data_IF_763278216554
#
_entry.id   IF_763278216554
#
_cell.length_a   1.000
_cell.length_b   1.000
_cell.length_c   1.000
_cell.angle_alpha   90.00
_cell.angle_beta   90.00
_cell.angle_gamma   90.00
#
_symmetry.space_group_name_H-M   'P 1'
#
loop_
_entity.id
_entity.type
_entity.pdbx_description
1 polymer ?
#
# COMPACT_ATOMS: atom_id res chain seq x y z
N UNK A 1 0.58 -23.24 -7.27
CA UNK A 1 0.41 -22.08 -6.05
C UNK A 1 0.72 -20.72 -6.61
N UNK A 2 -0.31 -19.92 -6.01
CA UNK A 2 -0.53 -19.02 -6.90
C UNK A 2 0.41 -17.35 -6.46
N UNK A 3 1.80 -17.99 -5.69
CA UNK A 3 2.49 -17.31 -5.03
C UNK A 3 2.64 -16.94 -6.61
N UNK A 4 2.97 -17.26 -7.71
CA UNK A 4 3.45 -16.92 -8.71
C UNK A 4 3.22 -16.26 -9.39
N UNK A 5 2.12 -15.51 -9.73
CA UNK A 5 1.43 -14.43 -10.26
C UNK A 5 1.97 -13.19 -9.53
N UNK A 6 1.17 -12.34 -8.55
CA UNK A 6 1.88 -11.37 -7.21
C UNK A 6 3.31 -11.44 -7.55
N UNK A 7 4.57 -12.47 -7.51
CA UNK A 7 5.85 -13.00 -7.62
C UNK A 7 5.92 -12.57 -9.58
N UNK A 8 5.32 -12.68 -10.42
CA UNK A 8 5.54 -12.47 -11.47
C UNK A 8 5.73 -11.02 -11.81
N UNK A 9 4.71 -10.44 -11.15
CA UNK A 9 4.58 -8.93 -11.57
C UNK A 9 5.71 -8.26 -10.76
N UNK A 10 5.92 -8.42 -9.90
CA UNK A 10 6.82 -8.10 -8.77
C UNK A 10 8.54 -8.05 -9.66
N UNK A 11 8.53 -9.55 -9.96
CA UNK A 11 9.86 -9.46 -10.67
C UNK A 11 10.05 -8.63 -11.96
N UNK A 12 8.88 -8.58 -12.69
CA UNK A 12 8.72 -8.22 -14.07
C UNK A 12 9.25 -6.40 -13.42
N UNK A 13 8.65 -5.85 -12.63
CA UNK A 13 9.30 -4.61 -12.13
C UNK A 13 10.39 -4.28 -11.61
N UNK A 14 11.17 -5.15 -11.01
CA UNK A 14 12.42 -5.45 -10.83
C UNK A 14 13.20 -5.37 -11.93
N UNK A 15 12.92 -6.23 -12.81
CA UNK A 15 14.10 -6.46 -13.75
C UNK A 15 14.21 -4.90 -14.87
N UNK A 16 12.51 -4.27 -14.55
CA UNK A 16 12.46 -3.06 -15.74
C UNK A 16 13.19 -1.83 -14.79
N UNK A 17 12.61 -1.63 -13.73
CA UNK A 17 13.05 -0.13 -12.84
C UNK A 17 14.33 0.36 -12.89
N UNK A 18 15.38 -0.50 -13.50
CA UNK A 18 16.39 0.25 -13.95
C UNK A 18 16.73 1.13 -15.32
N UNK A 19 15.59 0.71 -16.26
CA UNK A 19 15.16 1.31 -17.23
C UNK A 19 14.24 2.29 -17.61
N UNK A 20 13.09 1.92 -16.31
CA UNK A 20 11.65 2.88 -16.88
C UNK A 20 11.52 2.93 -14.92
N UNK A 21 11.48 4.51 -15.57
CA UNK A 21 10.86 5.69 -14.45
C UNK A 21 9.69 5.06 -14.05
N UNK A 22 8.84 4.88 -14.11
CA UNK A 22 7.01 4.20 -13.33
C UNK A 22 7.22 2.82 -13.07
N UNK A 23 8.71 1.89 -13.39
CA UNK A 23 8.71 0.59 -12.48
C UNK A 23 9.23 0.84 -11.45
N UNK A 24 10.53 1.74 -11.94
CA UNK A 24 10.97 2.34 -9.97
C UNK A 24 10.37 2.80 -9.26
N UNK A 25 9.28 3.53 -9.64
CA UNK A 25 8.29 3.82 -9.06
C UNK A 25 7.26 3.30 -8.03
N UNK A 26 7.51 2.18 -8.92
CA UNK A 26 6.10 1.56 -8.47
C UNK A 26 7.01 0.28 -7.04
N UNK A 27 8.29 -0.05 -7.30
CA UNK A 27 8.58 -1.00 -7.09
C UNK A 27 9.50 -0.08 -5.43
N UNK A 28 9.76 1.26 -5.66
CA UNK A 28 9.97 2.15 -4.42
C UNK A 28 9.11 1.87 -3.27
N UNK A 29 7.77 2.26 -3.89
CA UNK A 29 6.55 2.40 -3.85
C UNK A 29 6.09 1.00 -2.66
N UNK A 30 6.19 -0.07 -3.49
CA UNK A 30 6.14 -1.79 -2.97
C UNK A 30 6.90 -1.71 -1.69
N UNK A 31 8.28 -1.14 -1.81
CA UNK A 31 9.07 -1.68 -0.64
C UNK A 31 9.32 -0.69 0.62
N UNK A 32 8.69 0.09 0.41
CA UNK A 32 8.69 1.35 1.77
C UNK A 32 7.25 1.43 2.37
N UNK A 33 5.94 0.81 1.41
CA UNK A 33 4.83 0.94 2.21
C UNK A 33 3.65 -0.15 1.42
N UNK A 34 4.04 -0.35 0.26
CA UNK A 34 2.79 -1.63 -0.46
C UNK A 34 2.64 -2.67 0.36
N UNK A 35 3.75 -3.26 0.09
CA UNK A 35 3.57 -4.68 0.97
C UNK A 35 3.23 -4.65 2.66
N UNK A 36 3.58 -3.34 2.86
CA UNK A 36 2.91 -3.53 4.53
C UNK A 36 0.87 -2.89 4.79
N UNK A 37 0.55 -2.09 3.59
CA UNK A 37 -0.71 -1.94 3.34
C UNK A 37 -1.29 -3.27 3.62
N UNK A 38 -0.63 -4.30 2.07
CA UNK A 38 -1.44 -5.30 1.91
C UNK A 38 -1.16 -6.81 2.93
N UNK A 39 -0.27 -6.90 3.85
CA UNK A 39 -0.41 -7.96 4.81
C UNK A 39 -1.11 -7.72 5.80
N UNK A 40 -2.03 -7.05 6.47
CA UNK A 40 -3.17 -7.26 7.33
C UNK A 40 -4.36 -7.63 6.87
N UNK A 41 -4.76 -7.68 5.50
CA UNK A 41 -5.54 -8.10 4.68
C UNK A 41 -5.23 -9.46 4.83
N UNK A 42 -3.82 -10.27 4.46
CA UNK A 42 -3.59 -11.20 4.35
C UNK A 42 -3.75 -12.16 5.34
N UNK A 43 -3.63 -11.54 6.51
CA UNK A 43 -3.83 -11.80 7.81
C UNK A 43 -5.21 -12.20 8.55
N UNK A 44 -6.28 -10.86 7.97
CA UNK A 44 -7.89 -10.98 7.75
C UNK A 44 -8.19 -12.20 7.34
N UNK A 45 -7.67 -12.60 6.28
CA UNK A 45 -8.38 -13.71 5.71
C UNK A 45 -8.30 -15.01 5.94
N UNK A 46 -6.63 -15.09 6.11
CA UNK A 46 -6.75 -16.19 5.79
C UNK A 46 -6.39 -17.04 8.12
N UNK A 47 -6.60 -15.56 8.92
CA UNK A 47 -6.63 -16.30 10.55
C UNK A 47 -7.14 -15.68 11.26
N UNK A 48 -7.94 -14.43 11.41
CA UNK A 48 -8.90 -13.98 11.95
C UNK A 48 -9.69 -12.89 11.63
N UNK A 49 -10.76 -13.04 12.44
CA UNK A 49 -11.44 -11.86 12.48
C UNK A 49 -10.74 -10.21 12.87
N UNK A 50 -11.37 -9.33 12.50
CA UNK A 50 -10.03 -8.27 12.39
C UNK A 50 -11.19 -7.21 13.76
N UNK A 51 -11.02 -7.08 15.19
CA UNK A 51 -11.06 -6.79 16.50
C UNK A 51 -10.27 -5.63 16.58
N UNK A 52 -11.09 -4.44 17.08
CA UNK A 52 -10.64 -2.70 16.88
C UNK A 52 -11.06 -2.57 18.13
N UNK A 53 -9.83 -2.05 19.21
CA UNK A 53 -10.85 -1.71 20.05
C UNK A 53 -10.60 0.17 20.11
N UNK A 54 -11.89 0.87 20.32
CA UNK A 54 -11.60 2.58 20.34
C UNK A 54 -11.77 3.20 22.13
N UNK A 55 -11.15 4.51 21.80
CA UNK A 55 -11.71 5.10 23.70
C UNK A 55 -12.34 6.25 22.62
N UNK A 56 -12.87 6.95 23.21
CA UNK A 56 -13.88 7.83 23.46
C UNK A 56 -13.43 9.06 23.57
N UNK A 57 -12.97 10.14 22.61
CA UNK A 57 -12.58 11.37 23.51
C UNK A 57 -13.64 12.11 23.45
N UNK A 58 -13.59 12.63 24.53
CA UNK A 58 -15.04 13.45 24.83
C UNK A 58 -14.28 15.39 24.25
N UNK A 59 -13.59 15.30 24.13
CA UNK A 59 -12.93 17.12 23.21
C UNK A 59 -13.85 16.95 22.19
N UNK A 60 -13.11 16.20 21.24
CA UNK A 60 -13.23 15.96 20.16
C UNK A 60 -14.63 15.44 19.72
N UNK A 61 -15.17 14.42 20.35
CA UNK A 61 -16.65 13.74 20.39
C UNK A 61 -16.07 12.70 19.74
N UNK A 62 -15.03 12.00 19.39
CA UNK A 62 -14.46 11.03 18.37
C UNK A 62 -13.74 9.82 19.00
N UNK A 63 -14.22 8.86 18.30
CA UNK A 63 -13.59 7.07 18.57
C UNK A 63 -12.35 6.85 18.36
N UNK A 64 -11.44 7.06 19.11
CA UNK A 64 -10.01 6.79 18.55
C UNK A 64 -9.09 5.37 18.57
N UNK A 65 -8.66 4.52 17.34
CA UNK A 65 -8.26 3.24 17.71
C UNK A 65 -7.22 3.58 18.24
N UNK A 66 -7.25 2.54 19.93
CA UNK A 66 -6.27 2.40 20.17
C UNK A 66 -6.07 1.14 20.76
N UNK A 67 -6.45 -0.15 20.28
CA UNK A 67 -5.65 -1.44 20.23
C UNK A 67 -6.47 -2.70 18.80
N UNK A 68 -5.74 -3.35 17.99
CA UNK A 68 -6.01 -3.90 17.29
C UNK A 68 -5.68 -5.28 17.12
N UNK A 69 -6.13 -5.86 17.15
CA UNK A 69 -5.85 -7.76 17.55
C UNK A 69 -4.74 -8.23 16.05
N UNK A 70 -5.24 -7.81 14.85
CA UNK A 70 -3.44 -7.59 14.38
C UNK A 70 -3.07 -6.64 13.98
N UNK A 71 -1.84 -6.86 13.60
CA UNK A 71 -0.72 -5.74 13.23
C UNK A 71 -1.03 -5.18 11.67
N UNK A 72 -1.35 -3.89 11.92
CA UNK A 72 -1.79 -2.81 11.02
C UNK A 72 -1.02 -2.14 10.11
N UNK A 73 -0.39 -2.13 8.91
CA UNK A 73 -0.10 -1.21 9.08
C UNK A 73 1.76 -0.98 8.94
N UNK A 74 2.14 -1.96 9.34
CA UNK A 74 3.24 -2.31 10.41
C UNK A 74 4.97 -2.71 9.88
N UNK A 75 5.66 -2.31 9.53
CA UNK A 75 6.89 -2.80 8.93
C UNK A 75 8.18 -3.04 10.48
N UNK A 76 7.36 -2.74 11.54
CA UNK A 76 8.04 -3.16 13.15
C UNK A 76 7.35 -4.28 13.51
N UNK A 77 7.84 -5.41 13.72
CA UNK A 77 7.34 -6.13 14.38
C UNK A 77 6.96 -6.08 15.65
N UNK A 78 7.30 -4.81 16.31
CA UNK A 78 7.78 -5.23 18.01
C UNK A 78 6.52 -3.75 18.12
N UNK A 79 5.37 -3.57 17.37
CA UNK A 79 4.41 -2.80 17.56
C UNK A 79 3.17 -3.44 18.22
N UNK A 80 3.26 -3.19 20.00
CA UNK A 80 1.83 -4.01 20.32
C UNK A 80 0.79 -3.62 20.29
N UNK A 81 0.01 -2.33 19.69
CA UNK A 81 -1.13 -2.00 19.81
C UNK A 81 -1.70 -2.31 18.43
N UNK A 82 -0.92 -3.10 17.66
CA UNK A 82 -1.82 -3.57 16.47
C UNK A 82 -1.76 -2.75 15.33
N UNK A 83 -1.35 -1.42 15.63
CA UNK A 83 -1.33 -0.21 14.63
C UNK A 83 -0.08 -0.13 14.61
N UNK A 84 0.58 0.02 12.94
CA UNK A 84 1.47 0.14 12.31
C UNK A 84 2.23 1.77 12.95
N UNK A 85 3.28 1.83 11.84
CA UNK A 85 3.66 3.38 11.72
C UNK A 85 2.79 4.34 11.88
N UNK A 86 2.42 3.74 10.78
CA UNK A 86 1.56 4.49 9.92
C UNK A 86 -0.34 4.77 9.79
N UNK A 87 -0.73 5.82 9.76
CA UNK A 87 -2.12 5.69 10.55
C UNK A 87 -2.76 5.11 9.15
N UNK A 88 -4.23 5.21 9.38
CA UNK A 88 -4.87 4.84 8.22
C UNK A 88 -4.95 6.30 7.06
N UNK A 89 -5.11 6.99 7.90
CA UNK A 89 -4.82 8.50 7.05
C UNK A 89 -3.52 8.17 6.14
N UNK A 90 -2.67 8.19 6.40
CA UNK A 90 -1.42 8.18 6.16
C UNK A 90 -1.56 7.45 4.59
N UNK A 91 -2.56 5.66 4.71
CA UNK A 91 -2.01 5.18 4.06
C UNK A 91 -3.07 5.27 2.76
N UNK A 92 -4.00 5.90 3.34
CA UNK A 92 -5.19 6.61 1.99
C UNK A 92 -4.86 7.86 1.56
N UNK A 93 -3.89 8.70 1.76
CA UNK A 93 -3.21 9.56 0.68
C UNK A 93 -2.24 8.92 -0.08
N UNK A 94 -1.37 8.22 0.53
CA UNK A 94 -0.20 7.16 0.18
C UNK A 94 -0.88 6.31 -1.20
N UNK A 95 -2.08 5.71 -1.01
CA UNK A 95 -3.06 5.30 -2.18
C UNK A 95 -3.26 6.47 -3.44
N UNK A 96 -3.86 7.08 -2.93
CA UNK A 96 -4.47 8.37 -3.71
C UNK A 96 -3.35 8.55 -4.24
N UNK A 97 -1.54 9.22 -3.69
CA UNK A 97 -0.98 9.41 -4.62
C UNK A 97 -0.08 8.49 -6.24
N UNK A 98 -0.16 7.37 -5.04
CA UNK A 98 0.15 6.65 -6.29
C UNK A 98 -0.83 5.94 -7.26
N UNK A 99 -1.63 6.35 -7.07
CA UNK A 99 -2.52 6.16 -8.28
C UNK A 99 -2.87 6.79 -9.34
N UNK A 100 -2.77 8.06 -8.60
CA UNK A 100 -2.40 9.49 -9.40
C UNK A 100 -1.32 9.43 -10.18
N UNK A 101 -0.50 9.32 -9.83
CA UNK A 101 0.82 9.11 -10.67
C UNK A 101 0.77 8.13 -11.68
N UNK A 102 0.78 6.95 -11.32
CA UNK A 102 0.39 5.86 -12.35
C UNK A 102 -0.30 6.26 -13.27
N UNK A 103 -1.60 6.62 -12.93
CA UNK A 103 -2.40 7.03 -14.17
C UNK A 103 -2.21 8.51 -15.25
N UNK A 104 -1.34 9.23 -14.20
CA UNK A 104 -0.60 10.02 -15.02
C UNK A 104 0.22 9.97 -16.50
N UNK A 105 1.09 9.20 -15.30
CA UNK A 105 2.35 8.50 -16.27
C UNK A 105 1.48 7.57 -17.40
N UNK A 106 0.71 6.70 -17.20
CA UNK A 106 0.51 5.86 -18.44
C UNK A 106 -0.73 7.07 -19.31
N UNK A 107 -1.31 8.20 -18.99
CA UNK A 107 -1.80 8.66 -20.02
C UNK A 107 -0.75 9.58 -20.89
N UNK A 108 0.17 10.33 -20.35
CA UNK A 108 1.24 10.69 -20.82
C UNK A 108 1.89 9.94 -21.99
N UNK A 109 2.55 8.34 -21.58
CA UNK A 109 2.85 7.79 -22.61
C UNK A 109 1.64 7.06 -23.73
N UNK A 110 0.46 7.25 -23.37
CA UNK A 110 -0.31 7.22 -24.22
C UNK A 110 -0.63 8.60 -25.75
N UNK A 111 -0.36 9.68 -25.08
CA UNK A 111 -0.46 10.43 -25.74
C UNK A 111 0.97 10.79 -26.64
N UNK A 112 1.50 10.42 -26.23
CA UNK A 112 3.03 10.42 -26.88
C UNK A 112 3.07 9.27 -27.98
N UNK A 113 2.77 8.30 -27.96
CA UNK A 113 2.29 7.01 -28.60
C UNK A 113 1.56 7.73 -29.69
N UNK A 114 0.24 7.87 -29.60
CA UNK A 114 -0.59 8.54 -30.23
C UNK A 114 -0.18 9.43 -30.97
N UNK A 115 0.53 10.65 -30.87
CA UNK A 115 1.17 11.38 -31.29
C UNK A 115 2.16 11.03 -32.50
N UNK A 116 3.14 10.31 -32.03
CA UNK A 116 4.45 9.49 -32.56
C UNK A 116 3.88 8.50 -33.69
N UNK A 117 2.50 8.25 -34.02
CA UNK A 117 1.77 7.98 -34.93
C UNK A 117 1.02 8.45 -35.95
N UNK A 118 1.21 9.45 -35.94
CA UNK A 118 0.63 11.08 -37.21
C UNK A 118 2.66 10.88 -37.99
#
# INVERSE_FOLDING_TARGET
KDKSKYSGFMSKVNELKDEDSLMAFIDNSYETWIKFAVSPRDMITHNNDLSITYSFDSESGCLIPIHCNVKLFSKNTDNTSGFGQYSFHDYTNKWYEFFDKVLNDLLLRDLVITQGKI
#
